data_IF_121979160434
#
_entry.id   IF_121979160434
#
_cell.length_a   1.000
_cell.length_b   1.000
_cell.length_c   1.000
_cell.angle_alpha   90.00
_cell.angle_beta   90.00
_cell.angle_gamma   90.00
#
_symmetry.space_group_name_H-M   'P 1'
#
loop_
_entity.id
_entity.type
_entity.pdbx_description
1 polymer ?
#
# COMPACT_ATOMS: atom_id res chain seq x y z
N UNK A 1 -6.34 -21.93 -12.39
CA UNK A 1 -5.17 -21.78 -12.95
C UNK A 1 -4.39 -20.82 -12.16
N UNK A 2 -2.84 -21.32 -11.86
CA UNK A 2 -1.84 -21.02 -10.79
C UNK A 2 -1.41 -20.04 -11.26
N UNK A 3 -1.35 -18.66 -10.28
CA UNK A 3 -0.69 -17.44 -11.41
C UNK A 3 1.10 -16.92 -11.49
N UNK A 4 1.58 -17.97 -11.35
CA UNK A 4 2.98 -18.12 -11.44
C UNK A 4 3.85 -19.72 -11.03
N UNK A 5 4.72 -19.66 -12.15
CA UNK A 5 6.02 -20.05 -11.77
C UNK A 5 6.94 -19.13 -10.56
N UNK A 6 6.87 -19.43 -9.77
CA UNK A 6 8.14 -18.85 -8.90
C UNK A 6 9.00 -18.69 -9.37
N UNK A 7 9.53 -17.53 -9.14
CA UNK A 7 11.23 -16.95 -10.00
C UNK A 7 11.84 -16.87 -8.57
N UNK A 8 13.01 -16.42 -8.84
CA UNK A 8 14.07 -15.74 -7.74
C UNK A 8 14.43 -14.68 -8.78
N UNK A 9 13.78 -13.39 -8.09
CA UNK A 9 15.14 -12.20 -8.81
C UNK A 9 15.04 -11.25 -8.13
N UNK A 10 15.94 -9.96 -8.54
CA UNK A 10 16.54 -9.05 -7.41
C UNK A 10 15.62 -8.38 -7.48
N UNK A 11 16.16 -7.48 -5.74
CA UNK A 11 15.19 -6.17 -5.24
C UNK A 11 15.76 -5.20 -5.99
N UNK A 12 16.93 -5.00 -5.81
CA UNK A 12 17.97 -3.81 -6.60
C UNK A 12 18.01 -4.11 -8.02
N UNK A 13 17.61 -3.70 -9.32
CA UNK A 13 17.92 -4.06 -10.36
C UNK A 13 19.38 -4.10 -11.20
N UNK A 14 19.76 -4.97 -11.45
CA UNK A 14 21.11 -5.60 -11.73
C UNK A 14 21.14 -4.75 -12.71
N UNK A 15 21.00 -4.43 -14.43
CA UNK A 15 21.41 -3.96 -15.27
C UNK A 15 21.35 -2.62 -15.41
N UNK A 16 20.11 -1.89 -15.09
CA UNK A 16 19.48 -0.80 -15.27
C UNK A 16 18.63 -0.50 -13.88
N UNK A 17 18.21 1.11 -13.92
CA UNK A 17 17.13 1.62 -13.18
C UNK A 17 16.52 2.64 -13.85
N UNK A 18 14.81 2.40 -13.78
CA UNK A 18 14.06 2.87 -14.54
C UNK A 18 13.80 4.44 -13.91
N UNK A 19 14.26 5.21 -15.33
CA UNK A 19 14.19 6.93 -14.60
C UNK A 19 15.34 7.17 -14.65
N UNK A 20 16.57 6.41 -14.35
CA UNK A 20 17.89 6.96 -14.52
C UNK A 20 18.94 6.46 -15.46
N UNK A 21 18.56 6.93 -16.75
CA UNK A 21 19.54 6.25 -18.03
C UNK A 21 21.44 6.41 -17.65
N UNK A 22 21.66 7.03 -16.40
CA UNK A 22 23.10 6.73 -16.34
C UNK A 22 23.31 6.17 -15.37
N UNK A 23 22.60 5.17 -14.72
CA UNK A 23 22.61 4.11 -13.98
C UNK A 23 22.56 3.08 -14.56
N UNK A 24 24.09 2.34 -14.22
CA UNK A 24 24.11 0.86 -14.96
C UNK A 24 23.75 -0.42 -14.05
N UNK A 25 22.49 0.06 -13.67
CA UNK A 25 22.16 -0.98 -12.57
C UNK A 25 22.70 -1.32 -11.03
N UNK A 26 22.24 -2.42 -10.55
CA UNK A 26 23.30 -2.55 -9.16
C UNK A 26 23.77 -3.44 -9.43
N UNK A 27 24.97 -3.87 -10.72
CA UNK A 27 25.54 -5.07 -10.77
C UNK A 27 26.75 -5.54 -9.86
N UNK A 28 26.77 -5.46 -9.20
CA UNK A 28 27.86 -5.67 -8.12
C UNK A 28 27.13 -6.39 -7.44
N UNK A 29 25.55 -5.93 -7.11
CA UNK A 29 24.48 -7.18 -6.28
C UNK A 29 24.12 -8.30 -7.21
N UNK A 30 24.45 -8.49 -8.21
CA UNK A 30 23.90 -9.90 -9.13
C UNK A 30 24.15 -10.95 -8.65
N UNK A 31 25.19 -11.48 -7.29
CA UNK A 31 25.58 -12.55 -7.08
C UNK A 31 25.65 -12.35 -5.54
N UNK A 32 25.05 -11.57 -4.93
CA UNK A 32 24.60 -11.47 -3.28
C UNK A 32 22.98 -11.83 -3.28
N UNK A 33 23.28 -13.04 -2.24
CA UNK A 33 21.69 -13.37 -2.07
C UNK A 33 20.75 -12.43 -1.18
N UNK A 34 21.28 -11.91 -0.56
CA UNK A 34 20.70 -10.70 0.40
C UNK A 34 19.89 -9.87 -0.52
N UNK A 35 20.54 -9.67 -2.06
CA UNK A 35 19.38 -9.39 -3.06
C UNK A 35 18.46 -10.31 -4.03
N UNK A 36 18.05 -10.95 -3.73
CA UNK A 36 17.36 -12.10 -3.99
C UNK A 36 16.05 -12.07 -3.54
N UNK A 37 14.85 -12.44 -3.86
CA UNK A 37 13.51 -12.32 -3.64
C UNK A 37 13.17 -13.38 -4.76
N UNK A 38 11.81 -14.20 -3.80
CA UNK A 38 10.81 -14.89 -4.16
C UNK A 38 9.82 -13.88 -5.32
N UNK A 39 10.00 -13.61 -6.43
CA UNK A 39 8.86 -13.17 -7.49
C UNK A 39 7.71 -13.97 -8.15
N UNK A 40 6.91 -12.92 -8.89
CA UNK A 40 5.96 -13.75 -9.62
C UNK A 40 6.47 -13.13 -11.09
N UNK A 41 6.69 -13.92 -12.07
CA UNK A 41 7.08 -13.80 -13.29
C UNK A 41 5.86 -12.78 -13.97
N UNK A 42 4.72 -12.52 -13.96
CA UNK A 42 3.51 -11.28 -13.92
C UNK A 42 3.71 -9.79 -13.30
N UNK A 43 4.08 -10.11 -12.19
CA UNK A 43 4.70 -9.28 -10.94
C UNK A 43 5.95 -8.43 -11.40
N UNK A 44 6.63 -9.00 -12.04
CA UNK A 44 8.07 -8.67 -12.18
C UNK A 44 8.58 -7.98 -13.26
N UNK A 45 7.49 -8.81 -14.89
CA UNK A 45 7.89 -8.73 -16.35
C UNK A 45 6.69 -8.43 -17.15
N UNK A 46 5.73 -8.37 -16.32
CA UNK A 46 3.97 -8.81 -17.59
C UNK A 46 3.63 -7.65 -17.70
N UNK A 47 3.86 -6.68 -16.50
CA UNK A 47 3.08 -5.52 -16.72
C UNK A 47 2.10 -5.91 -15.78
N UNK A 48 1.83 -4.77 -14.81
CA UNK A 48 0.15 -4.83 -13.82
C UNK A 48 -0.34 -4.69 -14.36
N UNK A 49 -1.51 -6.28 -14.08
CA UNK A 49 -2.75 -5.91 -14.76
C UNK A 49 -4.02 -6.18 -13.62
N UNK A 50 -4.98 -5.10 -13.75
CA UNK A 50 -6.13 -5.39 -12.86
C UNK A 50 -7.39 -5.56 -14.16
N UNK A 51 -8.40 -6.45 -13.70
CA UNK A 51 -9.67 -6.35 -14.83
C UNK A 51 -9.41 -6.47 -16.24
N UNK A 52 -7.88 -7.36 -16.55
CA UNK A 52 -7.65 -7.24 -17.99
C UNK A 52 -6.85 -6.05 -18.27
N UNK A 53 -6.79 -4.68 -17.81
CA UNK A 53 -6.19 -3.81 -18.02
C UNK A 53 -4.53 -3.54 -17.60
N UNK A 54 -3.99 -3.35 -18.40
CA UNK A 54 -2.66 -2.25 -18.33
C UNK A 54 -2.45 -1.78 -17.37
N UNK A 55 -1.99 -1.59 -16.44
CA UNK A 55 -1.60 -0.70 -14.77
C UNK A 55 -0.22 -0.28 -14.23
N UNK A 56 0.51 -0.45 -15.56
CA UNK A 56 2.15 0.17 -15.72
C UNK A 56 2.99 -1.18 -16.19
N UNK A 57 4.45 -0.75 -15.62
CA UNK A 57 5.30 -1.97 -16.52
C UNK A 57 5.87 -3.17 -15.05
N UNK A 58 4.59 -3.30 -14.18
CA UNK A 58 5.16 -4.04 -13.09
C UNK A 58 5.98 -3.54 -12.43
N UNK A 59 7.48 -4.23 -11.62
CA UNK A 59 8.24 -3.84 -11.05
C UNK A 59 9.42 -3.91 -11.96
N UNK A 60 9.50 -4.36 -13.18
CA UNK A 60 10.82 -4.46 -13.24
C UNK A 60 12.19 -4.24 -12.65
N UNK A 61 12.51 -3.28 -14.11
CA UNK A 61 13.74 -2.31 -13.49
C UNK A 61 13.60 -0.88 -12.67
N UNK A 62 12.32 -0.73 -12.04
CA UNK A 62 11.56 0.23 -11.18
C UNK A 62 12.36 0.15 -9.79
N UNK A 63 13.27 0.82 -9.25
CA UNK A 63 13.92 1.47 -8.04
C UNK A 63 13.58 2.30 -7.59
N UNK A 64 12.48 3.19 -7.32
CA UNK A 64 11.96 4.09 -6.84
C UNK A 64 12.56 4.47 -4.60
N UNK A 65 13.23 5.53 -4.74
CA UNK A 65 13.69 5.68 -3.44
C UNK A 65 12.59 6.85 -2.89
N UNK A 66 12.56 6.28 -1.63
CA UNK A 66 11.60 7.36 -0.82
C UNK A 66 12.35 8.27 -0.43
N UNK A 67 13.72 8.22 0.14
CA UNK A 67 14.69 9.47 0.75
C UNK A 67 16.23 8.48 0.85
N UNK A 68 17.24 9.21 0.84
CA UNK A 68 18.42 9.37 0.45
C UNK A 68 19.33 8.64 -0.88
N UNK A 69 20.73 9.19 -0.62
CA UNK A 69 21.31 9.18 -2.44
C UNK A 69 21.37 7.89 -2.94
N UNK A 70 21.27 7.71 -4.05
CA UNK A 70 21.18 6.30 -4.86
C UNK A 70 22.89 6.13 -4.33
N UNK A 71 22.85 4.56 -4.42
CA UNK A 71 23.92 3.97 -4.65
C UNK A 71 24.49 3.82 -5.98
N UNK A 72 25.69 4.24 -6.53
CA UNK A 72 26.16 3.96 -8.17
C UNK A 72 27.05 2.94 -7.92
N UNK A 73 27.84 2.83 -7.07
CA UNK A 73 28.93 2.01 -7.19
C UNK A 73 29.40 1.01 -6.02
N UNK A 74 30.35 -0.18 -6.39
CA UNK A 74 30.34 -0.92 -5.08
C UNK A 74 30.88 -0.72 -4.20
N UNK A 75 31.39 0.61 -3.88
CA UNK A 75 31.82 1.63 -2.49
C UNK A 75 30.98 2.06 -1.70
N UNK A 76 29.81 2.65 -2.20
CA UNK A 76 28.87 3.26 -1.87
C UNK A 76 27.69 2.60 -0.47
N UNK A 77 28.01 3.19 0.05
CA UNK A 77 26.39 2.65 1.44
C UNK A 77 25.46 2.78 1.21
N UNK A 78 25.13 1.46 1.13
CA UNK A 78 23.78 0.85 0.60
C UNK A 78 21.97 1.44 1.63
N UNK A 79 23.00 1.87 2.64
CA UNK A 79 22.12 1.61 4.15
C UNK A 79 22.19 3.31 3.97
N UNK A 80 22.43 3.84 3.55
CA UNK A 80 21.75 5.38 2.74
C UNK A 80 20.34 5.66 1.99
N UNK A 81 20.65 4.09 0.99
CA UNK A 81 19.67 4.60 0.47
C UNK A 81 18.20 4.05 1.14
N UNK A 82 16.83 4.35 1.12
CA UNK A 82 15.75 4.30 1.38
C UNK A 82 14.79 3.90 0.43
N UNK A 83 14.93 2.73 -0.12
CA UNK A 83 14.03 2.40 -0.93
C UNK A 83 12.15 2.49 -0.98
N UNK A 84 11.64 3.23 -1.98
CA UNK A 84 10.35 3.32 -1.80
C UNK A 84 9.73 1.28 -1.62
N UNK A 85 9.77 0.71 -2.39
CA UNK A 85 9.48 -0.68 -2.36
C UNK A 85 9.60 -1.06 -1.13
N UNK A 86 8.46 -2.32 -0.83
CA UNK A 86 8.84 -3.03 0.41
C UNK A 86 9.84 -4.05 0.74
N UNK A 87 10.56 -4.44 1.21
CA UNK A 87 11.09 -5.23 1.09
C UNK A 87 10.81 -6.59 2.36
N UNK A 88 10.03 -8.40 1.51
CA UNK A 88 9.72 -8.48 2.58
C UNK A 88 11.33 -9.51 3.57
N UNK A 89 12.38 -9.35 3.12
CA UNK A 89 13.88 -9.53 4.05
C UNK A 89 14.04 -8.82 5.28
N UNK A 90 13.19 -7.78 4.98
CA UNK A 90 13.55 -6.42 6.06
C UNK A 90 12.51 -6.62 7.19
N UNK A 91 12.51 -6.81 8.29
CA UNK A 91 11.82 -7.24 9.79
C UNK A 91 10.83 -6.08 9.63
N UNK A 92 10.61 -4.84 9.30
CA UNK A 92 9.66 -4.06 9.51
C UNK A 92 9.10 -4.28 8.29
N UNK A 93 9.09 -4.31 7.51
CA UNK A 93 8.71 -4.14 6.33
C UNK A 93 7.29 -4.76 6.03
N UNK A 94 6.97 -6.27 6.29
CA UNK A 94 6.45 -6.86 6.08
C UNK A 94 4.58 -6.46 6.73
N UNK A 95 5.07 -5.82 8.13
CA UNK A 95 4.26 -5.25 8.95
C UNK A 95 3.60 -3.07 8.92
N UNK A 96 3.74 -3.30 7.63
CA UNK A 96 3.07 -1.93 7.05
C UNK A 96 2.29 -2.71 5.86
N UNK A 97 2.03 -3.39 5.72
CA UNK A 97 0.77 -4.15 4.86
C UNK A 97 -0.34 -4.96 6.21
N UNK A 98 -1.40 -5.19 5.86
CA UNK A 98 -2.44 -5.30 6.11
C UNK A 98 -3.53 -6.18 4.80
N UNK A 99 -4.87 -6.83 5.28
CA UNK A 99 -5.41 -6.98 3.70
C UNK A 99 -6.98 -6.60 4.69
N UNK A 100 -7.66 -6.09 4.14
CA UNK A 100 -9.04 -5.96 4.26
C UNK A 100 -10.44 -7.37 3.76
N UNK A 101 -11.38 -7.45 4.42
CA UNK A 101 -12.35 -8.35 4.31
C UNK A 101 -12.48 -8.73 2.86
N UNK A 102 -12.72 -7.85 1.92
CA UNK A 102 -12.13 -8.50 0.02
C UNK A 102 -10.93 -9.01 0.04
N UNK A 103 -9.90 -9.38 0.75
CA UNK A 103 -8.88 -9.98 0.59
C UNK A 103 -7.86 -9.05 -0.54
N UNK A 104 -8.22 -7.67 -0.46
CA UNK A 104 -7.16 -6.71 -0.56
C UNK A 104 -5.92 -6.13 -0.18
N UNK A 105 -4.90 -6.11 -0.63
CA UNK A 105 -3.39 -5.87 0.52
C UNK A 105 -4.13 -4.55 0.17
N UNK A 106 -3.95 -3.43 1.95
CA UNK A 106 -3.70 -2.64 2.55
C UNK A 106 -2.53 -2.08 2.87
N UNK A 107 -2.09 -0.20 3.31
CA UNK A 107 -1.33 -0.02 4.50
C UNK A 107 -1.98 -0.77 6.12
N UNK A 108 -1.42 -1.04 6.42
CA UNK A 108 -1.09 -1.25 8.36
C UNK A 108 -1.69 0.07 8.37
N UNK A 109 -2.21 -0.12 9.98
CA UNK A 109 -2.48 1.11 10.84
C UNK A 109 -1.14 1.83 11.48
N UNK A 110 0.33 1.31 11.13
CA UNK A 110 1.27 1.64 11.08
C UNK A 110 1.55 3.18 11.11
N UNK A 111 1.65 4.15 11.85
CA UNK A 111 2.20 5.25 11.62
C UNK A 111 3.06 5.87 10.51
N UNK A 112 2.74 6.71 9.52
CA UNK A 112 3.91 7.13 8.53
C UNK A 112 5.07 7.32 8.92
N UNK A 113 6.30 7.11 8.64
CA UNK A 113 7.65 7.90 8.87
C UNK A 113 7.68 9.12 8.57
N UNK A 114 8.47 9.44 9.12
CA UNK A 114 9.05 11.25 8.92
C UNK A 114 9.19 11.41 7.30
N UNK A 115 10.33 10.27 6.68
CA UNK A 115 10.16 10.69 5.15
C UNK A 115 8.89 10.27 4.37
N UNK A 116 8.13 9.42 4.26
CA UNK A 116 6.92 9.11 4.15
C UNK A 116 5.82 10.43 4.22
N UNK A 117 6.51 11.36 5.20
CA UNK A 117 4.99 12.43 5.85
C UNK A 117 5.55 13.46 4.85
N UNK A 118 7.37 14.05 4.45
CA UNK A 118 8.18 14.93 4.05
C UNK A 118 7.82 14.80 2.25
N UNK A 119 7.93 13.47 2.08
CA UNK A 119 7.63 13.26 0.52
C UNK A 119 6.12 13.35 0.44
N UNK A 120 5.53 13.03 1.18
CA UNK A 120 3.92 12.96 0.60
C UNK A 120 3.68 11.61 0.27
N UNK A 121 4.15 10.88 0.59
CA UNK A 121 4.26 9.17 -0.40
C UNK A 121 4.22 7.92 0.64
N UNK A 122 3.45 7.41 0.69
CA UNK A 122 2.89 5.88 1.11
C UNK A 122 3.91 4.77 0.23
N UNK A 123 5.31 3.96 0.93
CA UNK A 123 5.69 3.23 0.95
C UNK A 123 4.80 1.68 1.01
N UNK A 124 3.80 1.73 1.48
CA UNK A 124 2.61 0.48 1.50
C UNK A 124 1.82 0.46 0.28
N UNK A 125 0.93 1.84 0.01
CA UNK A 125 0.29 1.74 -0.80
C UNK A 125 1.24 2.05 -2.27
N UNK A 126 2.20 2.46 -2.30
CA UNK A 126 3.15 2.49 -3.78
C UNK A 126 3.72 0.73 -4.25
N UNK A 127 3.89 0.14 -3.19
CA UNK A 127 4.24 -1.16 -3.36
C UNK A 127 3.19 -1.92 -3.97
N UNK A 128 1.95 -1.81 -3.04
CA UNK A 128 0.76 -2.67 -3.53
C UNK A 128 0.42 -2.01 -5.09
N UNK A 129 0.88 -1.00 -5.36
CA UNK A 129 0.72 -0.36 -7.14
C UNK A 129 1.71 -1.03 -7.81
N UNK A 130 3.03 -0.51 -7.44
CA UNK A 130 3.69 -1.12 -8.30
C UNK A 130 4.08 -2.77 -8.59
N UNK A 131 3.61 -3.86 -7.71
CA UNK A 131 3.53 -5.14 -7.69
C UNK A 131 2.34 -5.80 -7.72
N UNK A 132 1.28 -5.22 -8.33
CA UNK A 132 0.09 -5.20 -8.88
C UNK A 132 -0.28 -6.19 -7.38
N UNK A 133 -0.53 -6.37 -6.09
CA UNK A 133 -0.74 -6.73 -5.21
C UNK A 133 -1.88 -6.94 -4.90
N UNK A 134 -3.05 -5.99 -5.74
CA UNK A 134 -4.74 -6.59 -5.70
C UNK A 134 -5.12 -7.02 -7.25
N UNK A 135 -4.53 -7.20 -7.95
CA UNK A 135 -4.71 -8.24 -9.19
C UNK A 135 -5.16 -9.17 -9.01
N UNK A 136 -7.30 -9.03 -9.73
CA UNK A 136 -8.29 -9.86 -9.03
C UNK A 136 -7.92 -11.18 -8.59
N UNK A 137 -7.14 -12.24 -9.68
CA UNK A 137 -7.31 -13.46 -9.17
C UNK A 137 -6.40 -13.45 -7.98
N UNK A 138 -5.59 -12.77 -7.51
CA UNK A 138 -4.85 -12.59 -6.27
C UNK A 138 -5.62 -12.12 -4.85
N UNK A 139 -6.66 -11.20 -5.23
CA UNK A 139 -7.79 -11.10 -4.33
C UNK A 139 -8.62 -12.08 -4.36
N UNK A 140 -9.28 -12.53 -5.61
CA UNK A 140 -10.36 -13.52 -5.14
C UNK A 140 -9.68 -14.86 -4.52
N UNK A 141 -8.85 -15.69 -4.56
CA UNK A 141 -7.95 -16.19 -4.07
C UNK A 141 -7.95 -16.21 -2.21
N UNK A 142 -7.76 -15.07 -2.28
CA UNK A 142 -7.05 -14.54 -0.72
C UNK A 142 -8.46 -14.25 0.20
N UNK A 143 -9.69 -13.81 -0.98
CA UNK A 143 -11.01 -13.28 0.13
C UNK A 143 -11.57 -14.94 -0.38
N UNK A 144 -11.64 -15.90 -0.72
CA UNK A 144 -12.14 -17.39 -0.62
C UNK A 144 -11.66 -17.67 0.90
N UNK A 145 -10.57 -17.76 0.71
CA UNK A 145 -9.96 -18.24 2.10
C UNK A 145 -10.38 -17.72 3.37
N UNK A 146 -10.39 -16.07 2.98
CA UNK A 146 -10.51 -15.21 4.38
C UNK A 146 -11.62 -15.58 4.60
N UNK A 147 -12.93 -15.51 3.77
CA UNK A 147 -14.47 -16.55 3.80
C UNK A 147 -14.24 -17.47 5.10
N UNK A 148 -13.39 -18.67 4.53
CA UNK A 148 -13.20 -19.68 5.12
C UNK A 148 -12.54 -19.94 6.24
N UNK A 149 -12.43 -18.72 6.81
CA UNK A 149 -11.76 -19.11 8.09
C UNK A 149 -12.52 -18.33 8.91
N UNK A 150 -13.15 -17.33 8.18
CA UNK A 150 -14.34 -16.26 9.29
C UNK A 150 -15.01 -17.71 9.37
N UNK A 151 -15.71 -18.67 8.61
CA UNK A 151 -16.79 -19.30 8.71
C UNK A 151 -16.05 -20.49 9.85
N UNK A 152 -15.19 -21.14 9.88
CA UNK A 152 -14.78 -22.32 10.08
C UNK A 152 -14.09 -21.50 11.90
N UNK A 153 -13.89 -20.36 12.26
CA UNK A 153 -13.52 -19.54 13.53
C UNK A 153 -14.71 -19.29 14.18
N UNK A 154 -16.06 -19.11 13.45
CA UNK A 154 -17.16 -18.52 14.09
C UNK A 154 -18.22 -20.27 14.30
N UNK A 155 -17.47 -21.42 14.66
CA UNK A 155 -18.34 -23.10 14.57
C UNK A 155 -17.95 -23.03 16.55
N UNK A 156 -19.19 -23.01 17.06
CA UNK A 156 -19.12 -23.29 18.45
C UNK A 156 -18.58 -24.54 18.90
N UNK A 157 -17.68 -24.48 19.68
CA UNK A 157 -17.18 -26.19 20.33
C UNK A 157 -16.33 -26.86 19.66
N UNK A 158 -15.42 -25.71 18.99
CA UNK A 158 -14.31 -26.13 17.69
C UNK A 158 -13.20 -27.34 17.87
N UNK A 159 -14.21 -28.51 17.67
CA UNK A 159 -13.63 -29.85 17.17
C UNK A 159 -12.23 -29.56 16.63
N UNK A 160 -11.16 -30.90 17.54
CA UNK A 160 -9.96 -30.61 17.22
C UNK A 160 -9.68 -30.69 15.34
N UNK A 161 -10.25 -31.37 14.69
CA UNK A 161 -10.23 -31.74 13.47
C UNK A 161 -10.49 -29.73 12.87
N UNK A 162 -11.27 -29.32 12.98
CA UNK A 162 -11.40 -27.41 12.64
C UNK A 162 -10.68 -26.39 13.53
N UNK A 163 -9.84 -27.46 14.30
CA UNK A 163 -8.64 -26.67 15.05
C UNK A 163 -7.16 -26.76 13.77
N UNK A 164 -7.16 -27.74 13.68
CA UNK A 164 -6.38 -28.13 13.06
C UNK A 164 -6.08 -27.66 11.32
N UNK A 165 -6.94 -27.60 10.86
CA UNK A 165 -7.46 -27.34 9.43
C UNK A 165 -7.34 -25.65 9.48
N UNK A 166 -7.87 -24.62 10.65
CA UNK A 166 -7.55 -23.44 10.55
C UNK A 166 -5.84 -23.73 11.09
N UNK A 167 -5.05 -23.85 11.65
CA UNK A 167 -3.57 -23.84 11.93
C UNK A 167 -2.73 -24.41 10.76
N UNK A 168 -3.52 -25.52 9.96
CA UNK A 168 -2.60 -25.54 8.83
C UNK A 168 -2.93 -24.17 7.63
N UNK A 169 -3.74 -23.45 7.68
CA UNK A 169 -4.25 -22.71 6.36
C UNK A 169 -3.31 -21.42 6.99
N UNK A 170 -2.91 -21.19 8.44
CA UNK A 170 -2.90 -19.81 8.75
C UNK A 170 -1.07 -20.13 8.66
N UNK A 171 -0.26 -21.13 8.97
CA UNK A 171 0.80 -21.98 9.10
C UNK A 171 1.68 -21.11 7.69
N UNK A 172 2.69 -20.09 8.13
CA UNK A 172 3.55 -18.90 7.85
C UNK A 172 4.00 -19.49 6.63
N UNK A 173 4.49 -21.41 6.36
CA UNK A 173 4.66 -21.43 4.76
C UNK A 173 3.13 -21.84 3.96
N UNK A 174 1.70 -21.88 4.45
CA UNK A 174 0.88 -22.14 3.69
C UNK A 174 0.65 -20.74 2.75
N UNK A 175 0.35 -20.99 1.56
CA UNK A 175 0.02 -20.08 0.40
C UNK A 175 -1.28 -18.89 1.30
N UNK A 176 -1.04 -17.67 0.95
CA UNK A 176 -1.81 -16.82 1.55
C UNK A 176 -2.27 -16.91 3.16
N UNK A 177 -1.02 -17.19 3.98
CA UNK A 177 -1.31 -17.29 5.28
C UNK A 177 -1.39 -15.96 6.04
N UNK A 178 -0.60 -14.73 5.76
CA UNK A 178 -0.91 -13.71 5.97
C UNK A 178 -2.42 -13.14 5.89
N UNK A 179 -3.10 -13.21 4.86
CA UNK A 179 -4.26 -13.16 4.62
C UNK A 179 -5.28 -13.77 5.51
N UNK A 180 -5.09 -15.24 5.26
CA UNK A 180 -5.73 -16.38 6.62
C UNK A 180 -5.41 -15.74 8.21
N UNK A 181 -4.65 -14.96 8.23
CA UNK A 181 -4.02 -14.76 9.79
C UNK A 181 -4.80 -13.58 10.18
N UNK A 182 -4.68 -12.52 9.29
CA UNK A 182 -6.16 -11.37 9.19
C UNK A 182 -7.08 -11.85 9.38
N UNK A 183 -7.70 -12.66 8.48
CA UNK A 183 -9.27 -12.89 8.61
C UNK A 183 -9.43 -13.65 10.45
N UNK A 184 -8.76 -14.20 10.91
CA UNK A 184 -8.38 -15.15 12.02
C UNK A 184 -8.73 -14.59 13.38
N UNK A 185 -7.65 -13.28 12.77
CA UNK A 185 -7.35 -12.18 13.91
C UNK A 185 -8.21 -10.85 14.01
N UNK A 186 -9.69 -10.63 13.17
CA UNK A 186 -10.72 -9.57 12.84
C UNK A 186 -11.76 -10.53 13.65
N UNK A 187 -11.85 -11.88 13.29
CA UNK A 187 -13.08 -12.88 14.16
C UNK A 187 -12.24 -12.64 15.50
N UNK A 188 -11.58 -12.86 15.89
CA UNK A 188 -11.16 -13.13 17.31
C UNK A 188 -11.86 -11.35 18.05
N UNK A 189 -11.38 -10.44 17.43
CA UNK A 189 -11.89 -9.49 17.68
C UNK A 189 -12.90 -9.07 17.78
N UNK A 190 -13.83 -9.65 17.14
CA UNK A 190 -15.14 -9.67 16.93
C UNK A 190 -15.91 -10.56 17.97
N UNK A 191 -15.42 -11.50 18.45
CA UNK A 191 -15.62 -12.05 19.55
C UNK A 191 -15.46 -12.02 20.60
N UNK A 192 -14.57 -11.29 20.82
CA UNK A 192 -14.67 -9.86 22.42
C UNK A 192 -15.78 -9.94 23.00
N UNK A 193 -16.37 -9.75 23.93
CA UNK A 193 -17.04 -9.07 24.55
C UNK A 193 -16.65 -7.05 24.86
N UNK A 194 -17.53 -6.33 24.53
CA UNK A 194 -16.53 -4.92 24.54
C UNK A 194 -16.89 -4.78 25.63
N UNK A 195 -16.54 -5.45 26.77
CA UNK A 195 -16.24 -4.99 27.92
C UNK A 195 -14.41 -5.10 28.34
N UNK A 196 -13.62 -6.10 27.20
CA UNK A 196 -12.43 -6.13 27.53
C UNK A 196 -11.43 -5.31 27.09
N UNK A 197 -11.54 -4.56 28.16
CA UNK A 197 -10.03 -3.43 28.35
C UNK A 197 -9.47 -4.03 27.18
N UNK A 198 -8.89 -3.09 26.17
CA UNK A 198 -7.85 -2.96 25.11
C UNK A 198 -6.58 -3.44 25.88
N UNK A 199 -5.92 -4.48 25.87
CA UNK A 199 -4.93 -5.27 26.05
C UNK A 199 -3.84 -4.24 24.92
N UNK A 200 -2.62 -3.81 25.56
CA UNK A 200 -2.17 -3.36 24.62
C UNK A 200 -0.82 -4.01 24.14
N UNK A 201 -1.07 -3.50 22.87
CA UNK A 201 -0.44 -4.71 21.34
C UNK A 201 1.00 -4.69 22.14
N UNK A 202 1.75 -6.01 22.14
CA UNK A 202 2.82 -6.11 22.45
C UNK A 202 4.11 -5.28 22.30
N UNK A 203 4.73 -4.52 23.09
CA UNK A 203 5.44 -3.33 22.84
C UNK A 203 6.44 -3.85 21.88
N UNK A 204 5.96 -2.95 20.54
CA UNK A 204 7.90 -2.97 19.55
C UNK A 204 8.57 -1.60 21.14
N UNK A 205 9.89 -1.62 20.42
CA UNK A 205 10.77 -0.64 20.76
C UNK A 205 10.37 0.22 20.40
N UNK A 206 9.54 1.41 21.31
CA UNK A 206 9.63 2.98 21.48
C UNK A 206 9.67 3.70 20.07
N UNK A 207 8.25 3.78 19.28
CA UNK A 207 7.93 4.37 18.68
C UNK A 207 7.65 5.58 19.14
N UNK A 208 8.65 6.59 18.97
CA UNK A 208 7.94 8.27 19.40
C UNK A 208 6.93 8.19 18.62
N UNK A 209 5.52 8.51 19.41
CA UNK A 209 4.33 9.00 19.22
C UNK A 209 4.29 10.23 18.38
N UNK A 210 5.13 10.86 17.45
CA UNK A 210 4.60 11.99 16.79
C UNK A 210 3.07 12.08 16.45
N UNK A 211 3.01 13.29 17.49
CA UNK A 211 1.55 13.68 17.31
C UNK A 211 1.17 13.60 16.01
N UNK A 212 -0.06 13.34 16.23
CA UNK A 212 -0.83 13.46 14.62
C UNK A 212 -0.66 15.05 14.32
N UNK A 213 0.15 14.91 13.78
CA UNK A 213 0.39 16.30 12.85
C UNK A 213 -0.84 15.74 11.63
N UNK A 214 -1.29 16.86 10.90
CA UNK A 214 -2.73 17.01 9.50
C UNK A 214 -1.45 16.17 8.88
N UNK A 215 -1.85 14.94 9.04
CA UNK A 215 -1.08 14.21 7.53
C UNK A 215 -0.63 14.87 6.52
N UNK A 216 0.35 15.16 6.08
CA UNK A 216 0.71 15.60 4.48
C UNK A 216 0.13 14.69 3.54
N UNK A 217 0.38 13.16 3.90
CA UNK A 217 0.27 11.80 3.07
C UNK A 217 -1.04 11.52 2.43
N UNK A 218 -1.97 11.67 3.49
CA UNK A 218 -3.11 11.06 3.32
C UNK A 218 -4.75 12.47 3.81
N UNK A 219 -6.09 12.01 3.22
CA UNK A 219 -7.11 12.72 3.66
C UNK A 219 -7.62 12.91 4.71
N UNK A 220 -7.69 11.97 5.76
CA UNK A 220 -8.34 11.68 7.23
C UNK A 220 -8.35 13.19 7.80
N UNK A 221 -7.36 14.02 7.93
CA UNK A 221 -7.58 14.72 8.83
C UNK A 221 -8.15 16.47 8.33
N UNK A 222 -8.65 16.37 6.38
CA UNK A 222 -9.51 17.15 5.90
C UNK A 222 -10.77 17.00 5.69
N UNK A 223 -11.34 15.14 5.67
CA UNK A 223 -12.68 15.37 5.88
C UNK A 223 -13.18 15.54 7.07
N UNK A 224 -12.34 16.74 7.95
CA UNK A 224 -13.48 17.11 9.14
C UNK A 224 -13.94 18.75 8.46
N UNK A 225 -13.03 19.30 7.33
CA UNK A 225 -13.35 20.37 6.23
C UNK A 225 -14.30 20.09 5.34
N UNK A 226 -15.17 18.76 4.97
CA UNK A 226 -16.03 18.76 4.17
C UNK A 226 -17.49 18.50 4.67
N UNK A 227 -18.31 18.85 3.94
CA UNK A 227 -19.36 18.95 4.24
C UNK A 227 -20.44 16.97 4.49
N UNK A 228 -20.63 16.67 5.56
CA UNK A 228 -20.57 15.45 5.93
C UNK A 228 -21.94 14.63 4.77
N UNK A 229 -22.88 15.21 4.56
CA UNK A 229 -23.58 14.90 3.44
C UNK A 229 -22.56 14.66 1.82
N UNK A 230 -22.54 15.31 1.92
CA UNK A 230 -21.40 15.34 0.17
C UNK A 230 -20.77 14.51 0.22
N UNK A 231 -19.81 13.89 1.88
CA UNK A 231 -18.85 13.06 2.09
C UNK A 231 -19.28 11.89 1.93
N UNK A 232 -20.85 11.71 2.30
CA UNK A 232 -21.10 10.69 3.11
C UNK A 232 -21.18 9.74 1.49
N UNK A 233 -22.09 10.64 0.55
CA UNK A 233 -22.12 10.33 -0.97
C UNK A 233 -21.28 10.36 -2.06
N UNK A 234 -20.13 10.41 -1.68
CA UNK A 234 -18.57 10.38 -2.07
C UNK A 234 -18.38 11.39 -2.73
N UNK A 235 -17.47 12.03 -2.73
CA UNK A 235 -16.98 13.35 -3.31
C UNK A 235 -16.05 13.40 -4.46
N UNK A 236 -16.46 13.66 -5.73
CA UNK A 236 -16.26 13.39 -7.34
C UNK A 236 -15.07 14.86 -7.05
N UNK A 237 -13.59 13.68 -7.94
CA UNK A 237 -12.39 14.65 -7.99
C UNK A 237 -11.90 14.46 -9.34
N UNK A 238 -11.28 15.47 -10.34
CA UNK A 238 -11.13 15.62 -11.18
C UNK A 238 -9.63 15.32 -11.25
N UNK A 239 -8.71 15.19 -12.49
CA UNK A 239 -7.28 15.48 -13.05
C UNK A 239 -7.11 15.46 -14.16
N UNK A 240 -6.82 16.41 -14.70
CA UNK A 240 -6.31 16.23 -16.34
C UNK A 240 -5.14 15.84 -16.11
N UNK A 241 -4.49 14.78 -17.46
CA UNK A 241 -3.50 14.65 -17.64
C UNK A 241 -3.29 13.86 -18.93
N UNK A 242 -2.09 14.31 -19.86
CA UNK A 242 -1.70 14.42 -21.26
C UNK A 242 -2.90 14.55 -22.50
N UNK A 243 -4.17 15.32 -22.12
CA UNK A 243 -4.79 15.83 -22.80
C UNK A 243 -6.57 15.09 -22.80
N UNK A 244 -5.95 14.00 -21.63
CA UNK A 244 -7.50 13.14 -20.51
C UNK A 244 -7.48 13.89 -19.42
N UNK A 245 -9.06 13.56 -19.11
CA UNK A 245 -9.46 14.05 -17.53
C UNK A 245 -9.70 13.01 -16.87
N UNK A 246 -8.82 12.18 -15.89
CA UNK A 246 -9.04 11.41 -15.19
C UNK A 246 -10.35 11.60 -14.28
N UNK A 247 -11.04 10.77 -13.50
CA UNK A 247 -12.26 11.05 -12.52
C UNK A 247 -12.11 9.90 -11.48
N UNK A 248 -12.32 10.65 -10.27
CA UNK A 248 -11.70 9.52 -8.85
C UNK A 248 -13.18 9.64 -7.69
N UNK A 249 -13.21 9.47 -6.82
CA UNK A 249 -14.40 9.56 -5.51
C UNK A 249 -13.88 9.69 -4.70
N UNK A 250 -13.83 10.60 -3.59
CA UNK A 250 -13.26 10.41 -2.04
C UNK A 250 -14.21 10.09 -1.33
N UNK A 251 -13.94 8.92 -0.81
CA UNK A 251 -14.77 8.12 0.46
C UNK A 251 -14.79 9.12 1.39
N UNK A 252 -15.64 8.60 2.17
CA UNK A 252 -16.12 9.15 4.00
C UNK A 252 -15.07 8.68 4.56
N UNK A 253 -13.85 7.74 4.22
CA UNK A 253 -12.58 7.49 5.29
C UNK A 253 -11.12 8.01 4.88
N UNK A 254 -11.29 8.83 3.72
CA UNK A 254 -10.37 9.34 3.27
C UNK A 254 -9.58 9.10 1.99
N UNK A 255 -9.92 7.67 2.03
CA UNK A 255 -9.62 6.85 0.76
C UNK A 255 -10.54 7.23 -1.19
N UNK A 256 -9.23 7.32 -1.97
CA UNK A 256 -10.25 7.93 -3.25
C UNK A 256 -10.17 6.14 -3.84
N UNK A 257 -11.01 6.67 -4.66
CA UNK A 257 -11.69 5.16 -5.36
C UNK A 257 -11.22 5.96 -6.93
N UNK A 258 -10.66 5.22 -7.61
CA UNK A 258 -10.42 5.40 -9.11
C UNK A 258 -10.26 3.89 -9.67
N UNK A 259 -10.82 4.07 -11.18
CA UNK A 259 -10.44 3.00 -11.71
C UNK A 259 -11.03 1.45 -10.98
N UNK A 260 -12.06 1.76 -10.40
CA UNK A 260 -12.95 0.52 -9.41
C UNK A 260 -11.50 -0.11 -8.14
N UNK A 261 -10.85 1.02 -8.03
CA UNK A 261 -9.86 0.21 -7.04
C UNK A 261 -9.66 1.92 -6.00
N UNK A 262 -9.53 1.55 -4.72
CA UNK A 262 -9.55 2.29 -3.72
C UNK A 262 -7.96 2.36 -3.16
N UNK A 263 -7.65 3.77 -3.03
CA UNK A 263 -6.07 3.90 -2.94
C UNK A 263 -5.99 4.60 -1.24
N UNK A 264 -5.10 4.85 -0.30
CA UNK A 264 -4.86 5.65 0.92
C UNK A 264 -4.01 6.50 0.80
N UNK A 265 -3.89 7.58 -0.24
CA UNK A 265 -3.46 8.22 -0.62
C UNK A 265 -3.58 9.55 -2.01
N UNK A 266 -3.46 10.79 -2.12
CA UNK A 266 -3.82 10.91 -3.26
C UNK A 266 -2.59 10.65 -4.31
N UNK A 267 -1.73 10.64 -3.82
CA UNK A 267 -0.37 10.52 -4.64
C UNK A 267 -0.59 9.01 -5.43
N UNK A 268 -0.47 8.16 -4.67
CA UNK A 268 -1.25 7.14 -5.05
C UNK A 268 -2.56 6.66 -6.22
N UNK A 269 -2.98 7.58 -5.71
CA UNK A 269 -4.71 7.07 -6.41
C UNK A 269 -4.28 8.05 -8.26
N UNK A 270 -3.39 9.09 -8.31
CA UNK A 270 -3.11 10.01 -9.29
C UNK A 270 -2.31 9.06 -10.45
N UNK A 271 -1.24 8.55 -9.53
CA UNK A 271 -0.52 7.74 -10.12
C UNK A 271 -0.79 6.36 -10.84
N UNK A 272 -1.67 5.97 -10.02
CA UNK A 272 -2.30 4.50 -10.75
C UNK A 272 -3.33 5.08 -11.49
N UNK A 273 -4.06 6.43 -11.49
CA UNK A 273 -4.78 6.60 -12.50
C UNK A 273 -4.46 6.78 -13.73
N UNK A 274 -2.95 7.79 -13.81
CA UNK A 274 -2.25 8.13 -14.83
C UNK A 274 -1.49 7.53 -16.07
N UNK A 275 -1.07 6.14 -14.43
CA UNK A 275 0.25 5.24 -14.87
C UNK A 275 1.58 5.91 -14.88
N UNK A 276 1.82 7.32 -14.80
CA UNK A 276 2.78 8.25 -14.89
C UNK A 276 3.49 8.29 -12.96
N UNK A 277 4.68 8.07 -12.58
CA UNK A 277 5.54 7.81 -11.58
C UNK A 277 5.41 9.57 -10.77
N UNK A 278 5.49 10.27 -12.19
CA UNK A 278 6.03 11.95 -11.56
C UNK A 278 4.72 12.77 -11.55
N UNK A 279 3.68 12.02 -10.59
CA UNK A 279 1.62 13.02 -10.69
C UNK A 279 2.50 12.96 -8.64
N UNK A 280 2.50 14.36 -8.76
CA UNK A 280 2.12 14.50 -7.20
C UNK A 280 0.27 14.58 -7.01
N UNK A 281 -0.46 13.74 -6.29
CA UNK A 281 -1.63 13.60 -6.55
C UNK A 281 -2.39 14.83 -5.46
N UNK A 282 -1.82 15.74 -4.58
CA UNK A 282 -1.98 17.02 -4.06
C UNK A 282 -2.49 18.07 -4.98
N UNK A 283 -1.39 18.27 -5.75
CA UNK A 283 -1.85 19.37 -6.78
C UNK A 283 -2.67 18.77 -8.03
N UNK A 284 -2.14 17.26 -8.60
CA UNK A 284 -3.69 16.87 -9.95
C UNK A 284 -4.47 16.73 -9.15
N UNK A 285 -5.10 16.19 -7.91
CA UNK A 285 -6.58 15.77 -8.21
C UNK A 285 -7.06 17.35 -7.64
N UNK A 286 -8.30 17.67 -8.13
CA UNK A 286 -9.13 18.86 -7.73
C UNK A 286 -10.38 18.27 -7.51
N UNK A 287 -11.42 19.14 -6.33
CA UNK A 287 -12.79 19.17 -5.71
C UNK A 287 -13.06 20.65 -5.78
N UNK A 288 -14.42 20.19 -6.10
CA UNK A 288 -15.72 21.35 -6.10
C UNK A 288 -16.30 21.30 -4.72
N UNK A 289 -16.05 22.48 -3.88
CA UNK A 289 -16.65 22.81 -2.83
C UNK A 289 -17.72 23.84 -3.15
N UNK A 290 -18.99 23.75 -2.64
CA UNK A 290 -19.55 25.33 -2.85
C UNK A 290 -19.42 26.04 -4.24
N UNK A 291 -19.41 25.37 -5.58
CA UNK A 291 -19.07 25.94 -6.52
C UNK A 291 -17.74 26.50 -7.13
N UNK A 292 -16.89 26.28 -5.83
CA UNK A 292 -15.37 26.89 -6.09
C UNK A 292 -14.33 25.48 -6.47
N UNK A 293 -14.06 25.50 -7.75
CA UNK A 293 -12.82 24.58 -7.79
C UNK A 293 -11.21 24.53 -7.27
N UNK A 294 -10.50 23.90 -6.78
CA UNK A 294 -9.56 24.17 -6.41
C UNK A 294 -8.89 22.52 -6.35
N UNK A 295 -7.11 22.37 -6.03
CA UNK A 295 -6.69 21.25 -5.97
C UNK A 295 -6.37 20.53 -4.32
N UNK A 296 -6.02 19.54 -4.20
CA UNK A 296 -6.25 19.28 -2.88
C UNK A 296 -5.19 19.54 -2.00
N UNK A 297 -3.92 20.11 -2.63
CA UNK A 297 -3.18 21.11 -2.31
C UNK A 297 -3.46 22.26 -1.95
N UNK A 298 -4.70 23.18 -2.71
CA UNK A 298 -4.69 23.86 -2.27
C UNK A 298 -5.81 24.27 -0.83
N UNK A 299 -6.48 23.60 -0.98
CA UNK A 299 -7.69 23.05 0.23
C UNK A 299 -6.83 22.60 1.28
N UNK A 300 -5.82 21.96 0.96
CA UNK A 300 -4.39 21.26 2.03
C UNK A 300 -4.05 22.79 2.99
N UNK A 301 -3.82 23.81 2.48
CA UNK A 301 -3.06 24.80 2.40
C UNK A 301 -3.84 25.87 3.40
N UNK A 302 -5.50 25.85 2.99
CA UNK A 302 -6.00 26.67 3.49
C UNK A 302 -6.95 26.03 4.76
N UNK A 303 -6.50 25.13 4.80
CA UNK A 303 -6.60 24.31 6.63
C UNK A 303 -5.72 23.85 6.82
N UNK A 304 -4.70 24.76 7.05
CA UNK A 304 -3.43 24.04 8.11
C UNK A 304 -3.32 24.82 8.06
N UNK A 305 -2.77 25.62 9.29
CA UNK A 305 -2.31 27.16 9.94
C UNK A 305 -0.89 26.80 9.67
N UNK A 306 -0.76 27.93 9.53
CA UNK A 306 1.41 28.22 9.31
C UNK A 306 2.17 27.66 10.97
N UNK A 307 3.01 26.94 10.96
CA UNK A 307 3.18 26.54 12.59
C UNK A 307 2.86 25.35 13.00
N UNK A 308 2.03 24.74 12.63
CA UNK A 308 1.81 23.08 12.76
C UNK A 308 3.56 22.45 12.49
N UNK A 309 4.09 21.81 13.99
CA UNK A 309 5.21 20.94 13.64
C UNK A 309 4.89 20.05 12.45
N UNK A 310 5.74 20.14 11.16
CA UNK A 310 6.12 19.76 10.16
C UNK A 310 6.13 18.34 10.34
#
# INVERSE_FOLDING_TARGET
MQRADVNVDHFRPKSEVLGEPSHRGYWWLAYKIENYRIACKHCNSGGARFDGVPEGRAKGTRFPLLAGPRAWHPKDDLDLEQPLLLDPAQRGDPGLLGFDTYGYARRSDTPYSQDEAQSGVCRADETIRILALNATQITDQRRELMTEIAELAQIPGRLPKIQARIEKKVDPTAPWSAAAMAALALQRACALPMDATAQPAAAHPATLAIAPGRSKVDLRNLLEHLDPAELAAGIALTGPHNKLVHRAVLQHDGRISVLGRTWGTPTSAARAATGSDDVDGWDFWRLTIAGVEQSLAEFRARHTPPGAPT
#
